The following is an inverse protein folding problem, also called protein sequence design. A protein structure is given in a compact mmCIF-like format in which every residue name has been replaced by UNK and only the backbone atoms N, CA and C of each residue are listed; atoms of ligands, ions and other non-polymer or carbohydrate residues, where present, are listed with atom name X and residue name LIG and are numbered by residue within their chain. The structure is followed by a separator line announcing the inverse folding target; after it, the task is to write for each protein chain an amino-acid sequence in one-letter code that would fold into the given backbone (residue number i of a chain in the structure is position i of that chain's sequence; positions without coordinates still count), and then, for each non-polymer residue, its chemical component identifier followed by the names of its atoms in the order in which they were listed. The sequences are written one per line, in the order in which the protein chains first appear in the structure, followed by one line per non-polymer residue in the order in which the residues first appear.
data_IF_298194930716
#
_entry.id   IF_298194930716
#
_cell.length_a   1.000
_cell.length_b   1.000
_cell.length_c   1.000
_cell.angle_alpha   90.00
_cell.angle_beta   90.00
_cell.angle_gamma   90.00
#
_symmetry.space_group_name_H-M   'P 1'
#
loop_
_entity.id
_entity.type
_entity.pdbx_description
1 polymer ?
#
# COMPACT_ATOMS: atom_id res chain seq x y z
N UNK A 1 -60.25 28.13 2.71
CA UNK A 1 -60.84 26.77 1.91
C UNK A 1 -60.33 26.72 0.49
N UNK A 2 -59.47 25.13 1.10
CA UNK A 2 -59.84 23.88 1.10
C UNK A 2 -59.65 23.24 -0.43
N UNK A 3 -58.64 22.67 -1.17
CA UNK A 3 -57.77 21.02 -0.44
C UNK A 3 -57.35 20.54 -1.65
N UNK A 4 -56.48 19.56 -1.82
CA UNK A 4 -56.42 18.41 -2.13
C UNK A 4 -56.71 17.92 -3.62
N UNK A 5 -56.00 17.33 -4.89
CA UNK A 5 -56.28 16.38 -5.79
C UNK A 5 -55.26 16.11 -6.45
N UNK A 6 -53.99 15.13 -5.98
CA UNK A 6 -53.36 14.09 -6.77
C UNK A 6 -54.52 12.97 -7.25
N UNK A 7 -54.39 12.01 -8.33
CA UNK A 7 -53.41 11.15 -8.61
C UNK A 7 -52.97 11.07 -10.16
N UNK A 8 -51.86 10.48 -10.26
CA UNK A 8 -51.45 8.92 -10.44
C UNK A 8 -50.11 9.09 -11.39
N UNK A 9 -49.75 7.92 -10.60
CA UNK A 9 -48.49 7.59 -11.19
C UNK A 9 -48.29 6.41 -12.05
N UNK A 10 -47.34 6.35 -13.00
CA UNK A 10 -46.90 5.32 -14.09
C UNK A 10 -46.07 5.99 -15.20
N UNK A 11 -44.82 5.73 -15.12
CA UNK A 11 -44.18 4.62 -14.79
C UNK A 11 -43.51 4.11 -16.28
N UNK A 12 -42.01 4.96 -16.47
CA UNK A 12 -41.07 4.00 -17.99
C UNK A 12 -40.14 4.33 -17.01
N UNK A 13 -39.96 2.97 -16.59
CA UNK A 13 -38.72 2.06 -16.05
C UNK A 13 -37.78 1.32 -17.56
N UNK A 14 -36.77 2.76 -17.60
CA UNK A 14 -35.59 1.67 -18.96
C UNK A 14 -34.75 2.77 -18.62
N UNK A 15 -33.85 3.21 -17.50
CA UNK A 15 -32.50 3.47 -18.13
C UNK A 15 -31.37 2.71 -17.02
N UNK A 16 -30.26 2.04 -16.83
CA UNK A 16 -29.82 0.80 -16.23
C UNK A 16 -29.05 1.72 -15.04
N UNK A 17 -29.14 0.78 -13.70
CA UNK A 17 -28.80 1.83 -13.01
C UNK A 17 -27.34 2.30 -12.82
N UNK A 18 -27.18 2.18 -13.67
CA UNK A 18 -25.00 2.03 -13.59
C UNK A 18 -24.53 3.39 -14.61
N UNK A 19 -25.21 4.66 -14.02
CA UNK A 19 -24.29 6.32 -14.18
C UNK A 19 -23.72 5.92 -13.04
N UNK A 20 -22.21 5.16 -12.81
CA UNK A 20 -21.37 5.13 -12.38
C UNK A 20 -21.12 7.05 -11.83
N UNK A 21 -21.38 7.04 -10.29
CA UNK A 21 -20.30 8.05 -9.46
C UNK A 21 -18.79 8.25 -10.36
N UNK A 22 -18.80 9.87 -10.75
CA UNK A 22 -17.56 9.97 -10.87
C UNK A 22 -16.58 9.69 -10.02
N UNK A 23 -16.14 8.49 -9.60
CA UNK A 23 -15.51 8.60 -8.26
C UNK A 23 -13.72 8.51 -8.63
N UNK A 24 -13.41 9.34 -9.51
CA UNK A 24 -12.22 10.48 -9.52
C UNK A 24 -12.37 11.07 -8.66
N UNK A 25 -11.24 10.54 -7.42
CA UNK A 25 -10.42 11.63 -7.38
C UNK A 25 -10.77 12.88 -5.62
N UNK A 26 -11.48 12.38 -5.06
CA UNK A 26 -11.48 13.31 -3.47
C UNK A 26 -11.17 12.32 -2.58
N UNK A 27 -10.15 12.36 -1.84
CA UNK A 27 -9.79 12.30 -0.32
C UNK A 27 -10.80 12.29 0.50
N UNK A 28 -11.25 11.82 1.40
CA UNK A 28 -11.98 12.43 2.63
C UNK A 28 -12.67 11.34 3.94
N UNK A 29 -14.15 11.61 4.69
CA UNK A 29 -14.23 10.88 5.29
C UNK A 29 -15.31 9.86 4.88
N UNK A 30 -15.03 9.13 5.68
CA UNK A 30 -16.02 7.30 4.98
C UNK A 30 -16.69 7.00 6.66
N UNK A 31 -17.22 5.95 6.50
CA UNK A 31 -18.11 5.32 7.81
C UNK A 31 -18.90 6.24 8.45
N UNK A 32 -18.83 5.63 10.03
CA UNK A 32 -19.72 6.78 10.76
C UNK A 32 -18.87 7.39 11.66
N UNK A 33 -19.42 8.52 12.90
CA UNK A 33 -18.38 8.81 13.92
C UNK A 33 -18.13 7.74 14.54
N UNK A 34 -18.46 7.16 14.86
CA UNK A 34 -17.99 6.13 15.94
C UNK A 34 -17.36 5.15 15.03
N UNK A 35 -16.87 4.95 14.11
CA UNK A 35 -16.31 3.73 13.01
C UNK A 35 -15.65 4.35 11.94
N UNK A 36 -14.96 5.30 12.09
CA UNK A 36 -14.73 6.42 11.10
C UNK A 36 -13.71 5.65 10.18
N UNK A 37 -13.45 5.93 8.92
CA UNK A 37 -12.89 6.09 7.67
C UNK A 37 -12.29 6.95 7.02
N UNK A 38 -11.28 6.79 6.54
CA UNK A 38 -10.62 7.81 6.09
C UNK A 38 -10.08 7.40 4.34
N UNK A 39 -10.82 8.07 3.04
CA UNK A 39 -9.36 7.64 2.15
C UNK A 39 -8.34 8.56 1.63
N UNK A 40 -7.50 8.03 1.58
CA UNK A 40 -6.35 9.04 1.17
C UNK A 40 -5.72 8.34 -0.16
N UNK A 41 -6.13 8.73 -1.41
CA UNK A 41 -6.30 8.51 -3.06
C UNK A 41 -6.52 6.54 -2.76
N UNK A 42 -5.48 6.31 -3.21
CA UNK A 42 -5.60 4.98 -3.20
C UNK A 42 -5.85 4.23 -2.05
N UNK A 43 -5.40 4.56 -0.49
CA UNK A 43 -5.88 3.74 0.52
C UNK A 43 -6.93 4.66 0.89
N UNK A 44 -7.40 3.61 1.73
CA UNK A 44 -8.94 3.41 3.09
C UNK A 44 -7.99 2.94 3.87
N UNK A 45 -8.24 3.64 5.06
CA UNK A 45 -8.12 2.95 6.38
C UNK A 45 -9.68 3.31 7.25
N UNK A 46 -10.01 2.45 7.96
CA UNK A 46 -11.70 2.40 8.39
C UNK A 46 -11.37 1.70 9.94
N UNK A 47 -12.16 1.79 10.65
CA UNK A 47 -12.52 0.92 11.81
C UNK A 47 -13.71 0.18 11.64
N UNK A 48 -13.37 -1.11 12.25
CA UNK A 48 -14.37 -2.31 12.29
C UNK A 48 -14.74 -2.16 14.22
N UNK A 49 -15.65 -2.81 14.40
CA UNK A 49 -16.28 -3.08 15.92
C UNK A 49 -16.53 -4.73 15.85
N UNK A 50 -15.59 -5.58 15.83
CA UNK A 50 -16.09 -6.85 16.19
C UNK A 50 -15.55 -7.35 17.37
N UNK A 51 -16.71 -7.63 18.39
CA UNK A 51 -16.92 -8.06 19.75
C UNK A 51 -16.77 -9.37 19.95
N UNK A 52 -17.08 -10.05 18.54
CA UNK A 52 -16.66 -12.08 18.42
C UNK A 52 -15.55 -12.22 18.15
N UNK A 53 -14.51 -11.03 18.21
CA UNK A 53 -13.12 -11.86 17.50
C UNK A 53 -12.05 -11.25 18.73
N UNK A 54 -12.41 -9.82 19.32
CA UNK A 54 -11.41 -9.16 20.48
C UNK A 54 -12.65 -8.32 21.07
N UNK A 55 -12.76 -8.09 22.64
CA UNK A 55 -13.76 -7.47 23.21
C UNK A 55 -13.27 -6.20 23.89
N UNK A 56 -12.42 -5.76 24.01
CA UNK A 56 -12.04 -4.62 24.59
C UNK A 56 -10.93 -3.51 23.37
N UNK A 57 -11.25 -4.12 22.27
CA UNK A 57 -10.31 -3.28 21.14
C UNK A 57 -10.68 -3.32 19.60
N UNK A 58 -10.94 -2.20 18.66
CA UNK A 58 -11.67 -2.09 17.65
C UNK A 58 -10.51 -2.55 16.46
N UNK A 59 -10.95 -3.06 15.31
CA UNK A 59 -10.13 -3.74 14.02
C UNK A 59 -9.60 -1.99 13.27
N UNK A 60 -8.64 -2.59 12.98
CA UNK A 60 -8.37 -1.53 12.17
C UNK A 60 -8.09 -2.50 10.59
N UNK A 61 -9.02 -1.97 9.50
CA UNK A 61 -8.95 -2.38 7.81
C UNK A 61 -8.17 -1.55 7.35
N UNK A 62 -7.27 -1.82 6.56
CA UNK A 62 -6.53 -0.97 5.05
C UNK A 62 -6.44 -1.20 4.36
N UNK A 63 -7.21 -0.65 3.35
CA UNK A 63 -7.49 -1.32 1.82
C UNK A 63 -6.79 -0.46 0.97
N UNK A 64 -6.42 -1.56 -0.25
CA UNK A 64 -5.58 -0.16 -1.29
C UNK A 64 -6.65 -0.52 -2.20
N UNK A 65 -7.43 0.41 -3.34
CA UNK A 65 -7.83 0.69 -4.69
C UNK A 65 -6.82 0.08 -5.49
N UNK A 66 -7.71 -0.36 -6.95
CA UNK A 66 -6.88 -0.24 -7.70
C UNK A 66 -6.93 0.78 -8.77
N UNK A 67 -6.75 0.59 -9.80
CA UNK A 67 -6.51 1.68 -11.22
C UNK A 67 -8.64 1.99 -11.37
N UNK A 68 -8.99 0.72 -11.55
CA UNK A 68 -10.59 0.13 -11.56
C UNK A 68 -11.62 1.09 -10.43
N UNK A 69 -10.59 1.17 -9.27
CA UNK A 69 -11.33 2.27 -8.25
C UNK A 69 -11.97 0.58 -7.46
N UNK A 70 -11.50 -0.20 -7.58
CA UNK A 70 -12.38 -1.88 -6.61
C UNK A 70 -10.85 -2.04 -5.90
N UNK A 71 -11.41 -3.05 -4.51
CA UNK A 71 -10.07 -3.35 -3.64
C UNK A 71 -9.47 -4.20 -3.81
N UNK A 72 -8.26 -3.71 -4.56
CA UNK A 72 -7.41 -4.99 -4.55
C UNK A 72 -6.19 -5.67 -3.51
N UNK A 73 -6.58 -4.87 -2.37
CA UNK A 73 -5.91 -5.75 -0.99
C UNK A 73 -6.35 -4.93 -0.19
N UNK A 74 -6.17 -6.02 1.21
CA UNK A 74 -7.10 -5.46 2.28
C UNK A 74 -5.73 -6.32 3.09
N UNK A 75 -5.70 -5.72 4.42
CA UNK A 75 -4.95 -5.86 5.63
C UNK A 75 -6.01 -5.35 6.48
N UNK A 76 -6.45 -6.15 7.49
CA UNK A 76 -7.12 -6.72 8.59
C UNK A 76 -6.80 -6.83 9.92
N UNK A 77 -7.03 -6.28 11.32
CA UNK A 77 -6.25 -6.64 12.27
C UNK A 77 -6.59 -6.18 13.94
N UNK A 78 -7.47 -6.63 14.88
CA UNK A 78 -7.30 -6.03 16.15
C UNK A 78 -6.31 -5.05 16.23
N UNK A 79 -6.61 -3.91 16.86
CA UNK A 79 -5.88 -2.72 16.82
C UNK A 79 -5.79 -2.09 18.67
N UNK A 80 -4.77 -2.96 19.70
CA UNK A 80 -4.38 -2.27 20.59
C UNK A 80 -4.71 -0.96 21.51
N UNK A 81 -4.02 -0.51 20.06
CA UNK A 81 -4.12 1.15 20.44
C UNK A 81 -5.17 1.94 20.35
N UNK A 82 -6.38 1.09 20.03
CA UNK A 82 -7.91 1.57 19.84
C UNK A 82 -8.41 1.06 20.36
N UNK A 83 -8.73 0.86 22.11
CA UNK A 83 -9.71 0.64 22.67
C UNK A 83 -11.21 0.68 22.34
N UNK A 84 -12.30 0.02 22.70
CA UNK A 84 -13.39 0.53 22.98
C UNK A 84 -13.65 1.79 23.18
N UNK A 85 -13.37 1.89 24.35
CA UNK A 85 -13.60 3.33 25.04
C UNK A 85 -13.25 4.34 24.59
N UNK A 86 -12.27 4.52 23.43
CA UNK A 86 -11.27 5.46 22.67
C UNK A 86 -11.89 6.97 22.45
N UNK A 87 -11.70 7.99 22.90
CA UNK A 87 -12.91 9.18 22.57
C UNK A 87 -12.59 9.47 20.59
N UNK A 88 -13.96 9.78 20.67
CA UNK A 88 -14.01 9.69 19.00
C UNK A 88 -13.47 10.22 18.12
N UNK A 89 -13.04 11.70 18.89
CA UNK A 89 -11.97 12.44 18.13
C UNK A 89 -9.84 11.85 17.78
N UNK A 90 -9.90 10.92 18.46
CA UNK A 90 -8.94 10.26 18.79
C UNK A 90 -8.87 8.92 17.78
N UNK A 91 -10.20 8.49 17.28
CA UNK A 91 -10.35 7.63 16.66
C UNK A 91 -10.30 8.08 15.24
N UNK A 92 -11.14 8.87 14.90
CA UNK A 92 -10.60 10.04 13.63
C UNK A 92 -9.49 10.23 13.54
N UNK A 93 -8.75 10.92 14.16
CA UNK A 93 -7.29 11.33 13.62
C UNK A 93 -6.17 10.22 13.84
N UNK A 94 -6.32 8.85 14.27
CA UNK A 94 -5.91 7.86 14.44
C UNK A 94 -6.12 7.44 12.79
N UNK A 95 -7.36 7.47 12.34
CA UNK A 95 -7.43 6.69 10.64
C UNK A 95 -7.35 7.33 10.23
N UNK A 96 -7.30 9.09 10.21
CA UNK A 96 -6.79 9.75 9.02
C UNK A 96 -5.15 9.79 8.77
N UNK A 97 -4.23 9.87 10.14
CA UNK A 97 -2.97 10.11 10.03
C UNK A 97 -2.46 8.56 9.27
N UNK A 98 -2.96 7.41 9.99
CA UNK A 98 -2.69 6.42 9.39
C UNK A 98 -2.84 5.90 7.50
N UNK A 99 -4.10 6.73 7.11
CA UNK A 99 -4.45 7.11 5.38
C UNK A 99 -3.29 7.43 5.23
N UNK A 100 -3.03 9.08 5.66
CA UNK A 100 -2.01 9.69 4.93
C UNK A 100 -0.56 9.33 5.33
N UNK A 101 -0.13 8.20 5.88
CA UNK A 101 1.35 8.05 6.29
C UNK A 101 1.19 6.63 5.12
N UNK A 102 0.46 6.10 5.24
CA UNK A 102 0.37 5.07 3.96
C UNK A 102 0.44 5.30 2.73
N UNK A 103 -0.40 6.80 2.53
CA UNK A 103 -0.41 7.49 0.77
C UNK A 103 1.14 7.27 0.28
N UNK A 104 2.19 7.87 1.34
CA UNK A 104 2.98 8.20 0.92
C UNK A 104 4.05 7.30 0.98
N UNK A 105 4.12 6.11 1.73
CA UNK A 105 4.66 5.35 2.00
C UNK A 105 4.65 3.81 0.64
N UNK A 106 3.44 3.73 0.41
CA UNK A 106 2.58 2.87 -0.83
C UNK A 106 2.83 3.91 -2.23
N UNK A 107 3.49 3.12 -2.88
CA UNK A 107 3.56 3.88 -4.47
C UNK A 107 2.65 3.50 -5.47
N UNK A 108 2.38 4.53 -6.09
CA UNK A 108 0.84 3.95 -6.99
C UNK A 108 0.63 3.25 -7.13
N UNK A 109 1.45 2.16 -7.41
CA UNK A 109 2.18 0.41 -7.94
C UNK A 109 2.02 -0.35 -6.76
N UNK A 110 1.99 0.34 -5.72
CA UNK A 110 2.04 -0.40 -4.19
C UNK A 110 1.41 -1.26 -3.65
N UNK A 111 2.17 -2.19 -3.28
CA UNK A 111 1.52 -3.49 -2.56
C UNK A 111 1.66 -3.10 -0.70
N UNK A 112 0.49 -3.75 -0.54
CA UNK A 112 0.22 -3.26 1.00
C UNK A 112 1.43 -4.59 1.84
N UNK A 113 1.59 -5.32 1.01
CA UNK A 113 2.64 -6.78 1.68
C UNK A 113 3.79 -6.11 2.46
N UNK A 114 4.64 -5.48 1.61
CA UNK A 114 6.01 -4.53 1.87
C UNK A 114 5.14 -3.75 3.38
N UNK A 115 4.27 -3.37 3.68
CA UNK A 115 3.98 -2.19 5.11
C UNK A 115 3.94 -2.71 6.21
N UNK A 116 3.65 -4.32 5.82
CA UNK A 116 2.62 -5.37 6.83
C UNK A 116 3.75 -4.90 8.77
N UNK A 117 4.85 -4.54 8.53
CA UNK A 117 5.49 -4.24 10.31
C UNK A 117 5.37 -3.29 10.28
N UNK A 118 4.87 -2.29 9.69
CA UNK A 118 4.70 -0.60 9.50
C UNK A 118 2.92 -0.61 10.16
N UNK A 119 2.18 -1.46 9.58
CA UNK A 119 0.91 -1.45 9.71
C UNK A 119 1.07 -2.00 10.93
N UNK A 120 1.26 -3.51 11.57
CA UNK A 120 1.75 -4.07 12.77
C UNK A 120 1.68 -2.65 13.94
N UNK A 121 3.00 -2.06 14.04
CA UNK A 121 2.87 -1.04 14.46
C UNK A 121 2.43 0.00 15.23
N UNK A 122 1.76 0.64 13.79
CA UNK A 122 0.95 1.35 14.23
C UNK A 122 -0.52 0.55 14.69
N UNK A 123 -1.11 -0.56 14.71
CA UNK A 123 -2.14 -1.00 15.42
C UNK A 123 -1.71 -0.98 16.55
N UNK A 124 -0.54 -2.00 17.08
CA UNK A 124 -0.08 -1.81 18.86
C UNK A 124 0.10 -0.62 18.98
N UNK A 125 1.02 0.50 18.68
CA UNK A 125 1.36 1.52 19.47
C UNK A 125 1.06 2.85 19.36
N UNK A 126 0.27 2.92 18.35
CA UNK A 126 -0.49 4.00 17.73
C UNK A 126 -0.04 4.92 17.28
N UNK A 127 -0.16 6.28 17.30
CA UNK A 127 0.17 7.36 16.10
C UNK A 127 0.54 8.79 17.27
N UNK A 128 0.68 8.47 18.22
CA UNK A 128 1.69 9.82 19.02
C UNK A 128 2.72 9.47 18.80
N UNK A 129 3.30 10.86 19.16
CA UNK A 129 4.24 11.40 19.31
C UNK A 129 5.56 10.25 18.97
N UNK A 130 6.33 9.70 19.59
CA UNK A 130 7.50 8.45 19.55
C UNK A 130 7.23 7.73 18.99
N UNK A 131 6.05 6.94 18.98
CA UNK A 131 5.53 5.96 18.17
C UNK A 131 5.66 6.07 16.64
N UNK A 132 4.85 7.65 16.13
CA UNK A 132 4.58 7.79 14.85
C UNK A 132 5.83 8.34 14.22
N UNK A 133 7.01 8.50 15.09
CA UNK A 133 8.44 8.70 14.65
C UNK A 133 8.94 7.01 14.29
N UNK A 134 8.63 6.12 15.18
CA UNK A 134 9.43 4.70 14.83
C UNK A 134 8.72 4.37 13.75
N UNK A 135 7.37 4.48 13.53
CA UNK A 135 6.66 3.85 12.34
C UNK A 135 7.29 4.56 11.00
N UNK A 136 7.22 5.96 11.42
CA UNK A 136 7.70 6.80 10.08
C UNK A 136 8.95 6.56 9.82
N UNK A 137 10.25 6.00 10.70
CA UNK A 137 11.26 4.98 10.14
C UNK A 137 11.22 3.96 10.03
N UNK A 138 10.44 3.63 10.25
CA UNK A 138 10.00 1.78 9.09
C UNK A 138 9.28 2.00 7.80
N UNK A 139 8.43 3.23 8.00
CA UNK A 139 7.99 2.70 6.34
C UNK A 139 9.10 3.72 5.53
N UNK A 140 10.04 4.55 6.08
CA UNK A 140 10.92 5.14 5.09
C UNK A 140 12.08 3.73 5.18
N UNK A 141 12.21 2.92 5.75
CA UNK A 141 13.60 1.99 5.76
C UNK A 141 12.59 0.79 4.74
N UNK A 142 11.04 0.43 4.85
CA UNK A 142 10.82 0.10 3.90
C UNK A 142 10.72 0.34 2.35
N UNK A 143 10.69 1.73 2.62
CA UNK A 143 11.19 2.75 1.39
C UNK A 143 12.31 2.84 0.62
N UNK A 144 13.43 2.30 1.52
CA UNK A 144 15.16 2.79 1.33
C UNK A 144 15.82 2.30 -0.10
N UNK A 145 16.47 2.72 0.17
CA UNK A 145 17.49 2.01 -1.30
C UNK A 145 17.90 0.69 -0.95
N UNK A 146 18.66 0.93 0.19
CA UNK A 146 19.36 0.02 0.36
C UNK A 146 18.02 -1.78 1.28
N UNK A 147 17.14 -1.19 1.62
CA UNK A 147 16.17 -2.37 1.63
C UNK A 147 16.05 -3.01 0.30
N UNK A 148 15.53 -2.27 -0.84
CA UNK A 148 15.34 -2.67 -2.06
C UNK A 148 16.56 -3.53 -2.80
N UNK A 149 17.56 -2.79 -2.27
CA UNK A 149 18.74 -3.45 -2.88
C UNK A 149 19.30 -4.65 -2.24
N UNK A 150 19.03 -4.89 -0.78
CA UNK A 150 19.25 -6.00 0.31
C UNK A 150 18.20 -7.13 -0.68
N UNK A 151 16.81 -7.00 -1.07
CA UNK A 151 15.68 -7.80 -1.42
C UNK A 151 15.69 -8.09 -2.63
N UNK A 152 16.41 -7.59 -3.25
CA UNK A 152 17.01 -8.00 -4.89
C UNK A 152 17.51 -8.59 -5.19
N UNK A 153 19.11 -8.53 -4.41
CA UNK A 153 20.30 -9.14 -4.34
C UNK A 153 19.64 -10.79 -3.39
N UNK A 154 18.95 -10.33 -2.97
CA UNK A 154 18.17 -11.80 -1.96
C UNK A 154 18.03 -12.34 -3.10
N UNK A 155 16.61 -12.16 -3.70
CA UNK A 155 16.36 -12.58 -4.80
C UNK A 155 16.78 -13.46 -6.43
N UNK A 156 17.99 -12.81 -6.76
CA UNK A 156 18.82 -12.83 -7.46
C UNK A 156 19.74 -14.26 -7.22
N UNK A 157 20.14 -14.03 -6.16
CA UNK A 157 21.21 -15.19 -5.38
C UNK A 157 20.02 -16.33 -5.55
N UNK A 158 18.65 -16.28 -5.17
CA UNK A 158 17.52 -17.47 -4.95
C UNK A 158 17.80 -17.90 -6.50
N UNK A 159 17.55 -17.15 -7.52
CA UNK A 159 17.12 -17.43 -8.49
C UNK A 159 18.23 -18.04 -10.14
N UNK A 160 19.46 -17.50 -9.19
CA UNK A 160 20.21 -17.84 -10.32
C UNK A 160 21.97 -18.29 -9.52
N UNK A 161 21.97 -17.79 -8.37
CA UNK A 161 23.20 -18.28 -7.65
C UNK A 161 24.08 -16.89 -7.61
N UNK A 162 24.68 -16.31 -6.60
CA UNK A 162 25.47 -15.44 -6.00
C UNK A 162 26.50 -15.09 -7.55
N UNK A 163 27.02 -16.22 -7.97
CA UNK A 163 28.82 -15.81 -9.21
C UNK A 163 27.27 -15.58 -10.25
N UNK A 164 26.56 -16.41 -10.81
CA UNK A 164 25.90 -15.88 -12.11
C UNK A 164 24.55 -14.36 -11.64
N UNK A 165 24.67 -14.29 -10.56
CA UNK A 165 23.80 -12.92 -10.20
C UNK A 165 24.71 -12.04 -10.50
N UNK A 166 25.73 -11.94 -10.20
CA UNK A 166 27.20 -11.19 -10.14
C UNK A 166 27.66 -10.80 -11.52
N UNK A 167 27.99 -11.62 -12.49
CA UNK A 167 27.85 -11.85 -13.79
C UNK A 167 26.77 -10.87 -14.91
N UNK A 168 25.71 -11.73 -14.36
CA UNK A 168 24.76 -11.21 -14.82
C UNK A 168 24.17 -9.72 -14.71
N UNK A 169 24.41 -9.23 -13.68
CA UNK A 169 24.14 -7.61 -13.35
C UNK A 169 25.39 -7.00 -13.79
N UNK A 170 26.88 -7.53 -14.05
CA UNK A 170 27.68 -6.81 -14.51
C UNK A 170 27.68 -6.24 -16.16
N UNK A 171 27.30 -7.06 -16.84
CA UNK A 171 26.77 -7.43 -18.12
C UNK A 171 25.51 -5.92 -18.23
N UNK A 172 24.44 -6.35 -17.25
CA UNK A 172 23.81 -5.49 -17.65
C UNK A 172 24.02 -4.28 -17.53
N UNK A 173 24.71 -3.57 -16.15
CA UNK A 173 25.37 -2.61 -15.62
C UNK A 173 26.01 -1.81 -16.79
N UNK A 174 26.75 -2.46 -17.15
CA UNK A 174 27.82 -2.25 -18.93
C UNK A 174 26.95 -1.34 -19.51
N UNK A 175 26.13 -2.22 -20.18
CA UNK A 175 24.56 -1.53 -21.10
C UNK A 175 23.65 -0.64 -20.36
N UNK A 176 23.49 -0.83 -19.50
CA UNK A 176 22.80 0.46 -18.76
C UNK A 176 23.57 1.94 -18.67
N UNK A 177 24.90 1.74 -18.03
CA UNK A 177 25.30 2.48 -17.42
C UNK A 177 27.16 2.09 -17.96
N UNK A 178 27.25 2.54 -19.23
CA UNK A 178 28.93 2.49 -19.52
C UNK A 178 29.59 3.25 -18.88
N UNK A 179 29.95 4.30 -18.63
CA UNK A 179 30.58 5.11 -17.43
C UNK A 179 30.37 4.94 -15.76
N UNK A 180 29.96 3.87 -15.12
CA UNK A 180 29.72 3.30 -14.03
C UNK A 180 30.48 2.47 -13.69
N UNK A 181 31.88 3.14 -12.77
CA UNK A 181 32.57 1.81 -11.55
C UNK A 181 31.33 0.85 -11.22
N UNK A 182 30.95 -0.35 -11.55
CA UNK A 182 30.13 -1.45 -10.98
C UNK A 182 30.94 -1.60 -9.18
N UNK A 183 30.53 -1.95 -8.56
CA UNK A 183 31.08 -2.28 -7.19
C UNK A 183 31.41 -3.80 -7.14
N UNK A 184 32.05 -4.02 -6.15
CA UNK A 184 32.64 -5.24 -6.11
C UNK A 184 31.58 -6.26 -5.27
N UNK A 185 30.85 -5.36 -5.18
CA UNK A 185 29.69 -6.78 -4.24
C UNK A 185 28.26 -6.20 -4.93
N UNK A 186 27.37 -7.58 -4.71
CA UNK A 186 26.47 -7.97 -5.45
C UNK A 186 25.13 -6.64 -5.03
N UNK A 187 25.40 -6.22 -3.65
CA UNK A 187 24.81 -5.41 -3.15
C UNK A 187 24.69 -3.63 -3.49
N UNK A 188 26.01 -3.42 -3.95
CA UNK A 188 26.31 -2.45 -4.29
C UNK A 188 25.88 -1.98 -5.62
N UNK A 189 26.14 -3.12 -6.55
CA UNK A 189 25.35 -3.43 -7.93
C UNK A 189 24.18 -3.14 -8.36
N UNK A 190 23.06 -3.90 -6.91
CA UNK A 190 21.88 -3.34 -6.82
C UNK A 190 21.65 -2.38 -6.72
N UNK A 191 22.77 -1.67 -5.96
CA UNK A 191 21.99 -0.43 -5.06
C UNK A 191 21.90 0.40 -6.43
N UNK A 192 23.21 0.41 -7.37
CA UNK A 192 23.25 1.05 -8.96
C UNK A 192 21.87 1.20 -9.61
N UNK A 193 22.06 0.07 -9.75
CA UNK A 193 20.96 -0.71 -10.57
C UNK A 193 19.68 0.14 -10.25
N UNK A 194 19.11 0.24 -9.11
CA UNK A 194 17.96 0.55 -8.29
C UNK A 194 18.16 2.57 -8.26
N UNK A 195 19.52 3.16 -8.43
CA UNK A 195 19.60 4.48 -8.65
C UNK A 195 18.96 5.11 -10.19
N UNK A 196 19.65 3.88 -11.02
CA UNK A 196 19.49 3.93 -12.23
C UNK A 196 17.98 4.29 -12.78
N UNK A 197 17.54 2.99 -12.56
CA UNK A 197 15.79 2.95 -13.15
C UNK A 197 14.83 3.19 -12.45
N UNK A 198 15.18 3.85 -10.81
CA UNK A 198 14.24 4.35 -9.87
C UNK A 198 13.42 3.50 -8.50
N UNK A 199 13.30 3.65 -7.56
CA UNK A 199 12.82 3.10 -6.38
C UNK A 199 11.71 2.39 -6.71
N UNK A 200 10.66 3.19 -7.41
CA UNK A 200 9.06 2.94 -8.09
C UNK A 200 9.26 1.95 -9.13
N UNK A 201 10.35 1.96 -10.00
CA UNK A 201 10.35 1.01 -11.28
C UNK A 201 10.86 -0.30 -10.36
N UNK A 202 12.05 -0.12 -9.81
CA UNK A 202 12.35 -1.58 -9.06
C UNK A 202 11.69 -2.36 -8.36
N UNK A 203 11.26 -1.60 -7.53
CA UNK A 203 9.60 -2.18 -6.34
C UNK A 203 8.61 -2.67 -7.66
N UNK A 204 8.42 -2.30 -8.23
CA UNK A 204 7.13 -2.36 -9.33
C UNK A 204 7.58 -4.19 -10.14
N UNK A 205 8.74 -4.32 -10.79
CA UNK A 205 9.56 -5.27 -11.20
C UNK A 205 9.81 -6.52 -10.37
N UNK A 206 10.56 -6.26 -8.53
CA UNK A 206 10.44 -7.50 -7.95
C UNK A 206 9.59 -7.50 -7.17
N UNK A 207 7.82 -6.96 -7.31
CA UNK A 207 6.77 -7.63 -6.99
C UNK A 207 6.01 -8.38 -8.29
N UNK A 208 6.05 -8.08 -10.15
CA UNK A 208 5.84 -8.58 -10.94
C UNK A 208 6.89 -9.85 -10.74
N UNK A 209 8.19 -10.35 -10.28
CA UNK A 209 8.93 -11.50 -10.04
C UNK A 209 8.47 -12.62 -9.11
N UNK A 210 7.95 -11.75 -8.25
CA UNK A 210 7.64 -12.58 -7.26
C UNK A 210 6.15 -13.01 -6.87
N UNK A 211 5.18 -12.44 -7.99
CA UNK A 211 4.04 -13.04 -8.37
C UNK A 211 3.88 -14.20 -8.99
N UNK A 212 4.52 -14.42 -10.68
CA UNK A 212 5.09 -15.52 -10.54
C UNK A 212 5.48 -16.56 -10.59
N UNK A 213 4.91 -17.78 -10.35
CA UNK A 213 5.65 -19.22 -10.34
C UNK A 213 6.77 -19.24 -11.09
N UNK A 214 8.45 -19.20 -10.84
CA UNK A 214 9.62 -19.54 -11.48
C UNK A 214 10.34 -18.62 -12.02
N UNK A 215 11.33 -17.69 -12.40
CA UNK A 215 12.53 -17.41 -13.01
C UNK A 215 12.32 -16.18 -13.83
N UNK A 216 13.02 -14.93 -13.73
CA UNK A 216 12.90 -13.98 -14.21
C UNK A 216 13.49 -14.36 -15.39
N UNK A 217 12.95 -14.39 -17.34
CA UNK A 217 13.39 -13.94 -18.19
C UNK A 217 13.19 -12.90 -18.44
N UNK A 218 14.54 -12.79 -19.96
CA UNK A 218 14.68 -11.17 -20.24
C UNK A 218 13.68 -10.65 -20.48
N UNK A 219 12.46 -10.88 -21.29
CA UNK A 219 10.95 -9.99 -21.67
C UNK A 219 10.91 -9.40 -20.24
N UNK A 220 10.90 -10.52 -19.08
CA UNK A 220 9.97 -9.62 -18.10
C UNK A 220 10.24 -8.58 -17.63
N UNK A 221 11.76 -7.82 -18.10
CA UNK A 221 12.57 -6.73 -17.89
C UNK A 221 12.07 -5.87 -18.71
N UNK A 222 11.83 -6.15 -20.13
CA UNK A 222 10.98 -4.95 -21.45
C UNK A 222 12.15 -4.60 -21.90
N UNK A 223 13.56 -5.41 -22.36
CA UNK A 223 14.36 -5.20 -22.96
C UNK A 223 14.15 -6.47 -24.57
#
# INVERSE_FOLDING_TARGET
MSSLGHPGRQGDASAPPWRRPDWASDDGWLGTRELPGYRAGAVIVRLADLPGVDRDHLYLDVLRLGDDGQIDETVSGTCPALPRGQPLDTRSRFVRVVAELLRHASDPRGRLTGLGSAIALLRERGVEGPQLMATAQQLDAACSEDALAASLSHMLVLSLGEDEALVTLDALLARLLPRAQAGNSLHEQVGLLVRRIGRAQARRRLREATDFDLLPTAELLGL
#
